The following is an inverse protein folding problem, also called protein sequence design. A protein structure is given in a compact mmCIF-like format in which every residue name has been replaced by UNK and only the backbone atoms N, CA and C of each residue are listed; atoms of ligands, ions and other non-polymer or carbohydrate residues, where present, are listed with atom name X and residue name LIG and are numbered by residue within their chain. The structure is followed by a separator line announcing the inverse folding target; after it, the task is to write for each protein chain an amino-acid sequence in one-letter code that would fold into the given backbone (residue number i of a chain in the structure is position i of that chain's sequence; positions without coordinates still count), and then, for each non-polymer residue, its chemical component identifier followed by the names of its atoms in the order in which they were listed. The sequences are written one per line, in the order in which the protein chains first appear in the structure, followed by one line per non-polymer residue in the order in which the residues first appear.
data_IF_463615147607
#
_entry.id   IF_463615147607
#
_cell.length_a   1.000
_cell.length_b   1.000
_cell.length_c   1.000
_cell.angle_alpha   90.00
_cell.angle_beta   90.00
_cell.angle_gamma   90.00
#
_symmetry.space_group_name_H-M   'P 1'
#
loop_
_entity.id
_entity.type
_entity.pdbx_description
1 polymer ?
#
# COMPACT_ATOMS: atom_id res chain seq x y z
N UNK A 1 -5.67 -16.73 -24.27
CA UNK A 1 -6.91 -17.77 -23.87
C UNK A 1 -7.11 -17.12 -22.26
N UNK A 2 -8.65 -16.64 -22.76
CA UNK A 2 -9.48 -16.95 -21.19
C UNK A 2 -10.00 -18.44 -20.90
N UNK A 3 -10.17 -18.86 -19.82
CA UNK A 3 -10.29 -19.64 -19.36
C UNK A 3 -11.90 -20.51 -20.18
N UNK A 4 -12.58 -19.56 -20.72
CA UNK A 4 -13.61 -20.31 -21.25
C UNK A 4 -13.71 -20.60 -22.34
N UNK A 5 -12.19 -20.73 -23.26
CA UNK A 5 -11.64 -20.21 -24.79
C UNK A 5 -11.44 -21.96 -24.36
N UNK A 6 -10.91 -22.70 -23.24
CA UNK A 6 -10.48 -24.28 -23.39
C UNK A 6 -12.05 -24.77 -23.08
N UNK A 7 -13.10 -24.51 -23.11
CA UNK A 7 -14.44 -25.35 -22.67
C UNK A 7 -14.75 -26.11 -24.43
N UNK A 8 -14.38 -25.38 -25.47
CA UNK A 8 -14.38 -25.74 -26.64
C UNK A 8 -13.42 -27.52 -26.68
N UNK A 9 -12.14 -27.22 -26.55
CA UNK A 9 -11.21 -28.32 -26.44
C UNK A 9 -11.42 -28.92 -25.20
N UNK A 10 -11.53 -28.92 -24.70
CA UNK A 10 -12.16 -29.88 -23.61
C UNK A 10 -13.13 -30.77 -24.01
N UNK A 11 -14.38 -30.32 -24.87
CA UNK A 11 -15.28 -30.78 -25.46
C UNK A 11 -15.55 -31.50 -27.01
N UNK A 12 -14.10 -31.63 -27.34
CA UNK A 12 -13.36 -31.73 -28.71
C UNK A 12 -13.20 -32.86 -28.35
N UNK A 13 -11.88 -32.40 -27.23
CA UNK A 13 -11.45 -33.77 -26.97
C UNK A 13 -11.27 -34.93 -26.09
N UNK A 14 -12.45 -34.34 -25.47
CA UNK A 14 -13.34 -35.23 -24.45
C UNK A 14 -12.26 -35.88 -23.47
N UNK A 15 -11.25 -34.27 -22.80
CA UNK A 15 -10.99 -34.46 -21.72
C UNK A 15 -11.66 -34.72 -20.75
N UNK A 16 -11.28 -35.67 -19.89
CA UNK A 16 -11.77 -35.90 -18.18
C UNK A 16 -10.64 -35.41 -17.81
N UNK A 17 -10.95 -34.98 -16.52
CA UNK A 17 -10.01 -34.67 -15.33
C UNK A 17 -9.92 -36.20 -14.99
N UNK A 18 -8.51 -36.49 -15.02
CA UNK A 18 -8.27 -37.59 -14.07
C UNK A 18 -8.31 -37.70 -12.36
N UNK A 19 -9.15 -39.00 -12.42
CA UNK A 19 -9.66 -39.23 -11.42
C UNK A 19 -8.69 -39.13 -10.00
N UNK A 20 -7.54 -39.56 -10.51
CA UNK A 20 -6.08 -39.76 -9.62
C UNK A 20 -4.99 -38.49 -9.95
N UNK A 21 -4.26 -37.84 -9.33
CA UNK A 21 -2.68 -37.08 -9.88
C UNK A 21 -1.85 -37.86 -9.32
N UNK A 22 -0.77 -38.31 -10.07
CA UNK A 22 0.35 -38.48 -9.20
C UNK A 22 1.02 -37.39 -9.22
N UNK A 23 1.46 -37.17 -7.75
CA UNK A 23 2.40 -36.14 -8.19
C UNK A 23 3.69 -36.72 -8.34
N UNK A 24 4.51 -35.51 -8.94
CA UNK A 24 6.26 -35.72 -9.35
C UNK A 24 7.27 -36.04 -8.12
N UNK A 25 7.93 -37.03 -7.88
CA UNK A 25 8.67 -37.22 -6.89
C UNK A 25 9.79 -36.05 -6.48
N UNK A 26 10.35 -35.63 -5.89
CA UNK A 26 11.14 -34.58 -5.49
C UNK A 26 12.53 -34.73 -6.70
N UNK A 27 12.91 -35.88 -6.98
CA UNK A 27 14.05 -36.49 -7.70
C UNK A 27 13.81 -36.21 -9.16
N UNK A 28 11.99 -35.58 -9.54
CA UNK A 28 12.13 -35.91 -10.91
C UNK A 28 11.84 -34.13 -10.90
N UNK A 29 11.75 -33.08 -10.39
CA UNK A 29 12.04 -31.59 -10.33
C UNK A 29 13.00 -31.58 -11.35
N UNK A 30 12.52 -30.52 -12.39
CA UNK A 30 13.36 -29.96 -13.46
C UNK A 30 13.47 -28.40 -12.92
N UNK A 31 12.62 -27.97 -11.87
CA UNK A 31 12.80 -26.53 -11.76
C UNK A 31 12.77 -26.59 -10.32
N UNK A 32 12.16 -26.84 -9.28
CA UNK A 32 11.87 -26.84 -7.86
C UNK A 32 13.12 -27.42 -7.36
N UNK A 33 13.56 -26.38 -6.16
CA UNK A 33 14.46 -26.98 -5.47
C UNK A 33 15.91 -26.69 -6.34
N UNK A 34 16.17 -26.04 -7.79
CA UNK A 34 17.42 -25.86 -8.31
C UNK A 34 17.31 -24.32 -8.96
N UNK A 35 18.76 -24.10 -8.96
CA UNK A 35 19.12 -22.25 -9.27
C UNK A 35 18.46 -22.03 -10.47
N UNK A 36 17.75 -20.97 -10.51
CA UNK A 36 17.74 -20.74 -12.07
C UNK A 36 17.43 -19.09 -11.99
N UNK A 37 17.41 -18.84 -13.21
CA UNK A 37 17.58 -17.21 -13.44
C UNK A 37 16.16 -16.14 -13.80
N UNK A 38 15.99 -15.31 -13.10
CA UNK A 38 15.16 -14.73 -12.85
C UNK A 38 14.44 -14.16 -14.16
N UNK A 39 13.14 -14.00 -14.76
CA UNK A 39 12.94 -13.59 -16.03
C UNK A 39 13.45 -11.99 -16.34
N UNK A 40 13.12 -11.26 -15.76
CA UNK A 40 13.10 -10.07 -15.51
C UNK A 40 14.85 -9.23 -15.05
N UNK A 41 15.96 -10.25 -14.73
CA UNK A 41 17.25 -10.18 -14.16
C UNK A 41 17.85 -9.26 -15.55
N UNK A 42 17.65 -9.71 -17.05
CA UNK A 42 18.41 -8.98 -17.65
C UNK A 42 17.86 -7.56 -18.07
N UNK A 43 16.73 -7.28 -18.19
CA UNK A 43 16.02 -5.87 -18.07
C UNK A 43 16.40 -4.54 -16.77
N UNK A 44 16.78 -5.76 -15.85
CA UNK A 44 17.44 -4.56 -14.64
C UNK A 44 18.63 -4.27 -14.96
N UNK A 45 19.28 -5.12 -15.01
CA UNK A 45 20.94 -5.18 -15.23
C UNK A 45 21.28 -3.84 -16.16
N UNK A 46 20.40 -3.90 -17.73
CA UNK A 46 21.14 -2.80 -18.62
C UNK A 46 19.95 -2.03 -18.70
N UNK A 47 19.34 -1.68 -17.57
CA UNK A 47 18.00 -0.11 -17.32
C UNK A 47 16.95 -0.38 -18.13
N UNK A 48 16.55 -1.19 -19.44
CA UNK A 48 15.39 -0.93 -20.55
C UNK A 48 14.43 -1.79 -19.19
N UNK A 49 14.32 -2.21 -17.54
CA UNK A 49 13.40 -2.57 -17.09
C UNK A 49 12.32 -1.26 -16.89
N UNK A 50 10.86 -1.08 -17.22
CA UNK A 50 10.18 0.03 -17.05
C UNK A 50 9.71 -0.05 -16.14
N UNK A 51 9.60 0.52 -14.83
CA UNK A 51 8.85 0.92 -13.55
C UNK A 51 7.74 1.54 -13.89
N UNK A 52 6.76 1.66 -12.42
CA UNK A 52 5.41 2.64 -12.67
C UNK A 52 5.97 4.04 -13.38
N UNK A 53 7.11 4.77 -12.48
CA UNK A 53 7.10 5.94 -12.54
C UNK A 53 7.52 6.25 -13.99
N UNK A 54 8.45 5.32 -14.97
CA UNK A 54 9.01 5.14 -16.50
C UNK A 54 7.79 5.53 -17.11
N UNK A 55 6.62 5.36 -16.73
CA UNK A 55 5.26 5.36 -17.49
C UNK A 55 5.17 6.66 -18.27
N UNK A 56 5.06 6.65 -19.49
CA UNK A 56 5.05 7.83 -20.71
C UNK A 56 4.27 7.79 -21.35
N UNK A 57 2.89 8.43 -21.66
CA UNK A 57 1.55 8.33 -22.22
C UNK A 57 1.20 9.56 -23.02
N UNK A 58 1.24 9.59 -24.08
CA UNK A 58 0.60 10.80 -25.13
C UNK A 58 -0.29 11.69 -24.58
N UNK A 59 0.34 12.98 -24.07
CA UNK A 59 -0.44 14.69 -23.55
C UNK A 59 -0.23 13.98 -22.09
N UNK A 60 0.31 13.43 -21.59
CA UNK A 60 0.49 13.52 -19.95
C UNK A 60 0.66 13.95 -19.02
N UNK A 61 0.14 14.51 -18.29
CA UNK A 61 0.34 15.56 -17.02
C UNK A 61 0.95 14.69 -16.09
N UNK A 62 1.13 15.81 -15.13
CA UNK A 62 2.20 15.39 -13.99
C UNK A 62 1.51 15.98 -12.61
N UNK A 63 1.13 15.35 -11.51
CA UNK A 63 0.58 15.84 -10.53
C UNK A 63 1.39 15.90 -8.96
N UNK A 64 1.44 16.48 -8.18
CA UNK A 64 1.78 16.66 -7.05
C UNK A 64 0.73 17.04 -6.09
N UNK A 65 0.81 16.26 -4.85
CA UNK A 65 -0.03 16.63 -3.49
C UNK A 65 0.22 17.33 -2.45
N UNK A 66 -0.52 18.15 -2.89
CA UNK A 66 -0.27 19.02 -1.24
C UNK A 66 -1.18 18.43 -0.16
N UNK A 67 -0.52 17.43 0.67
CA UNK A 67 -0.83 16.53 2.10
C UNK A 67 -1.54 17.74 2.98
N UNK A 68 -2.32 16.76 4.30
CA UNK A 68 -2.26 17.63 5.35
C UNK A 68 -1.12 17.06 6.30
N UNK A 69 -0.85 18.24 7.08
CA UNK A 69 0.06 17.86 8.63
C UNK A 69 -0.22 17.03 9.59
N UNK A 70 -1.60 17.00 9.59
CA UNK A 70 -1.95 15.82 10.41
C UNK A 70 -2.55 14.26 9.90
N UNK A 71 -2.60 13.20 9.60
CA UNK A 71 -3.51 11.96 8.98
C UNK A 71 -4.93 12.39 9.77
N UNK A 72 -5.39 12.25 8.39
CA UNK A 72 -6.92 12.42 8.40
C UNK A 72 -7.75 14.05 8.28
N UNK A 73 -6.90 15.05 8.36
CA UNK A 73 -7.13 16.08 8.21
C UNK A 73 -7.53 15.95 6.75
N UNK A 74 -8.62 17.32 6.70
CA UNK A 74 -8.95 17.90 5.32
C UNK A 74 -9.18 19.33 5.03
N UNK A 75 -9.30 19.36 3.74
CA UNK A 75 -9.17 20.80 3.01
C UNK A 75 -10.91 21.53 3.30
N UNK A 76 -10.19 22.10 4.14
CA UNK A 76 -11.46 23.46 4.30
C UNK A 76 -11.76 24.45 3.03
N UNK A 77 -10.44 25.09 2.47
CA UNK A 77 -10.39 25.95 1.36
C UNK A 77 -8.82 25.98 0.92
N UNK A 78 -8.57 26.40 -0.27
CA UNK A 78 -7.33 26.31 -0.49
C UNK A 78 -7.44 28.26 -1.49
N UNK A 79 -5.73 28.42 -1.49
CA UNK A 79 -5.46 29.74 -2.23
C UNK A 79 -4.81 28.59 -3.31
N UNK A 80 -4.63 29.14 -4.35
CA UNK A 80 -3.95 28.09 -5.56
C UNK A 80 -3.26 29.07 -6.75
N UNK A 81 -3.66 30.74 -6.16
CA UNK A 81 -3.31 31.97 -7.03
C UNK A 81 -1.82 31.95 -7.56
N UNK A 82 -0.60 31.80 -6.75
CA UNK A 82 0.47 31.85 -6.85
C UNK A 82 1.22 30.98 -7.42
N UNK A 83 0.55 29.43 -7.34
CA UNK A 83 0.92 28.50 -8.33
C UNK A 83 0.27 28.41 -9.76
N UNK A 84 -0.42 29.04 -10.36
CA UNK A 84 -1.44 29.15 -11.61
C UNK A 84 -0.48 30.22 -11.64
N UNK A 85 0.38 31.07 -11.60
CA UNK A 85 1.31 32.05 -12.25
C UNK A 85 2.89 31.23 -12.49
N UNK A 86 2.82 30.33 -12.32
CA UNK A 86 3.94 29.35 -12.40
C UNK A 86 3.63 28.82 -13.67
N UNK A 87 4.34 29.39 -14.81
CA UNK A 87 4.57 28.66 -16.33
C UNK A 87 4.46 27.37 -16.22
N UNK A 88 3.65 26.54 -17.11
CA UNK A 88 3.53 25.08 -17.19
C UNK A 88 2.17 24.66 -15.87
N UNK A 89 2.21 25.45 -15.00
CA UNK A 89 1.27 24.83 -14.05
C UNK A 89 -0.50 24.93 -14.78
N UNK A 90 -0.95 24.39 -14.46
CA UNK A 90 -2.30 23.61 -15.80
C UNK A 90 -3.36 23.70 -14.78
N UNK A 91 -3.66 23.31 -13.14
CA UNK A 91 -4.87 23.64 -12.31
C UNK A 91 -4.36 23.19 -11.39
N UNK A 92 -5.21 23.35 -10.17
CA UNK A 92 -5.08 23.43 -8.64
C UNK A 92 -6.37 23.26 -8.48
N UNK A 93 -6.58 21.41 -7.61
CA UNK A 93 -8.08 21.05 -7.56
C UNK A 93 -7.82 20.24 -5.94
N UNK A 94 -9.10 19.87 -5.53
CA UNK A 94 -9.39 18.99 -4.29
C UNK A 94 -9.20 17.69 -4.06
N UNK A 95 -8.43 16.87 -4.19
CA UNK A 95 -8.65 15.55 -3.77
C UNK A 95 -9.10 15.33 -2.47
N UNK A 96 -9.40 13.81 -2.10
CA UNK A 96 -9.86 13.72 -0.90
C UNK A 96 -9.20 14.06 0.49
N UNK A 97 -7.53 13.57 -0.01
CA UNK A 97 -6.05 13.47 0.70
C UNK A 97 -5.50 15.17 1.05
N UNK A 98 -6.09 16.52 0.13
CA UNK A 98 -5.37 17.07 -0.30
C UNK A 98 -5.76 18.11 -1.21
N UNK A 99 -5.02 18.79 -2.09
CA UNK A 99 -5.13 19.82 -2.57
C UNK A 99 -3.90 19.60 -3.80
N UNK A 100 -3.88 18.54 -5.36
CA UNK A 100 -3.27 18.09 -6.02
C UNK A 100 -3.11 19.33 -7.26
N UNK A 101 -1.93 19.81 -7.44
CA UNK A 101 -1.45 20.53 -8.70
C UNK A 101 -0.88 20.15 -9.85
N UNK A 102 -2.02 19.96 -10.68
CA UNK A 102 -1.32 19.64 -12.40
C UNK A 102 -0.51 20.24 -12.99
N UNK A 103 0.58 19.75 -13.68
CA UNK A 103 1.61 20.96 -14.67
C UNK A 103 1.83 19.66 -15.51
N UNK A 104 2.71 20.40 -16.67
CA UNK A 104 3.46 19.88 -17.91
C UNK A 104 4.46 18.67 -17.67
N UNK A 105 5.12 19.22 -16.14
CA UNK A 105 6.16 17.98 -15.97
C UNK A 105 6.21 18.12 -14.07
N UNK A 106 6.55 17.19 -13.70
CA UNK A 106 6.59 17.51 -12.24
C UNK A 106 7.48 18.14 -11.20
N UNK A 107 8.71 18.82 -12.26
CA UNK A 107 9.46 20.06 -11.06
C UNK A 107 8.25 21.36 -11.44
N UNK A 108 7.90 21.49 -12.32
CA UNK A 108 6.67 22.51 -12.31
C UNK A 108 5.69 22.66 -11.39
N UNK A 109 5.23 20.99 -11.40
CA UNK A 109 3.73 20.63 -10.68
C UNK A 109 4.17 20.73 -8.96
N UNK A 110 5.48 20.48 -8.54
CA UNK A 110 6.11 20.08 -7.31
C UNK A 110 6.84 21.88 -6.70
N UNK A 111 6.81 22.88 -7.72
CA UNK A 111 6.88 23.88 -7.42
C UNK A 111 5.53 24.94 -7.15
N UNK A 112 4.74 24.65 -7.92
CA UNK A 112 3.00 24.60 -8.03
C UNK A 112 2.58 24.55 -7.01
N UNK A 113 2.44 23.14 -6.26
CA UNK A 113 2.07 22.55 -5.05
C UNK A 113 2.80 23.31 -3.68
N UNK A 114 3.99 23.78 -3.96
CA UNK A 114 4.67 24.31 -2.74
C UNK A 114 4.21 26.08 -2.98
N UNK A 115 3.49 26.40 -3.61
CA UNK A 115 2.84 27.82 -3.36
C UNK A 115 1.09 28.02 -2.75
N UNK A 116 0.75 26.77 -3.06
CA UNK A 116 -0.68 26.80 -2.56
C UNK A 116 -0.97 26.78 -1.58
N UNK A 117 -1.81 27.30 -0.48
CA UNK A 117 -1.70 27.67 0.99
C UNK A 117 -3.41 27.04 1.09
N UNK A 118 -3.39 26.12 1.66
CA UNK A 118 -4.96 25.24 2.37
C UNK A 118 -4.91 25.75 3.45
N UNK A 119 -6.15 25.89 3.94
CA UNK A 119 -6.87 25.76 5.18
C UNK A 119 -7.34 24.38 5.69
N UNK A 120 -6.39 23.66 6.71
CA UNK A 120 -6.92 22.48 6.92
C UNK A 120 -7.92 22.51 8.56
N UNK A 121 -8.86 21.47 8.15
CA UNK A 121 -9.34 21.03 9.65
C UNK A 121 -8.79 20.01 9.99
N UNK A 122 -7.90 19.65 11.06
CA UNK A 122 -7.59 18.84 11.68
C UNK A 122 -8.06 17.67 12.72
N UNK A 123 -9.50 18.25 12.82
CA UNK A 123 -10.29 17.64 13.73
C UNK A 123 -9.81 17.06 14.91
N UNK A 124 -8.95 18.00 15.37
CA UNK A 124 -8.68 17.75 17.07
C UNK A 124 -8.15 16.16 17.02
N UNK A 125 -6.64 16.36 15.76
CA UNK A 125 -5.64 15.53 15.89
C UNK A 125 -4.21 16.02 16.08
N UNK A 126 -3.87 17.19 16.61
CA UNK A 126 -3.06 18.22 16.53
C UNK A 126 -2.39 17.21 17.68
N UNK A 127 -2.83 16.31 18.79
CA UNK A 127 -2.10 16.63 20.48
C UNK A 127 -1.60 15.29 20.15
N UNK A 128 -2.16 14.17 18.78
CA UNK A 128 -1.89 12.91 18.69
C UNK A 128 0.09 13.21 18.54
N UNK A 129 0.89 12.12 19.01
CA UNK A 129 2.02 12.08 19.18
C UNK A 129 2.91 10.41 19.39
N UNK A 130 3.80 10.30 18.92
CA UNK A 130 4.57 9.17 19.00
C UNK A 130 4.38 8.45 20.82
N UNK A 131 5.08 9.49 21.71
CA UNK A 131 5.63 9.48 22.83
C UNK A 131 3.49 9.40 23.42
N UNK A 132 2.61 9.99 23.28
CA UNK A 132 1.42 9.47 23.49
C UNK A 132 0.68 8.32 23.38
N UNK A 133 0.59 7.66 22.02
CA UNK A 133 0.87 6.38 21.27
C UNK A 133 1.54 5.53 22.24
N UNK A 134 2.80 5.21 22.54
CA UNK A 134 3.38 4.32 23.64
C UNK A 134 2.70 4.20 25.36
N UNK A 135 2.72 5.38 25.15
CA UNK A 135 1.52 6.04 27.09
C UNK A 135 0.31 5.01 26.81
N UNK A 136 -0.65 4.92 25.66
CA UNK A 136 -1.75 4.68 25.63
C UNK A 136 -1.59 3.19 25.64
N UNK A 137 -1.09 2.54 24.62
CA UNK A 137 -0.41 0.87 24.05
C UNK A 137 0.35 0.84 25.41
N UNK A 138 1.17 0.87 26.38
CA UNK A 138 1.20 0.72 27.62
C UNK A 138 0.78 0.18 28.24
N UNK A 139 -0.65 1.18 28.70
CA UNK A 139 -2.04 1.33 29.81
C UNK A 139 -3.04 0.17 29.08
N UNK A 140 -2.99 -0.35 27.81
CA UNK A 140 -3.88 -1.27 27.10
C UNK A 140 -3.39 -2.70 27.36
N UNK A 141 -2.11 -2.53 27.25
CA UNK A 141 -0.87 -3.64 27.08
C UNK A 141 -1.58 -4.30 28.84
N UNK A 142 -1.81 -3.94 29.48
CA UNK A 142 -2.04 -4.05 30.80
C UNK A 142 -3.57 -4.64 31.10
N UNK A 143 -4.17 -4.58 30.26
CA UNK A 143 -5.63 -4.73 30.16
C UNK A 143 -5.96 -5.96 29.48
N UNK A 144 -7.22 -6.95 29.89
CA UNK A 144 -7.48 -8.00 28.34
C UNK A 144 -7.64 -7.25 26.78
N UNK A 145 -7.06 -8.08 26.21
CA UNK A 145 -7.24 -7.48 24.98
C UNK A 145 -8.05 -9.05 24.02
N UNK A 146 -8.10 -8.41 22.67
CA UNK A 146 -8.60 -9.22 21.85
C UNK A 146 -8.25 -11.09 21.77
N UNK A 147 -8.50 -12.03 21.89
CA UNK A 147 -7.62 -13.05 22.21
C UNK A 147 -7.28 -13.57 20.31
N UNK A 148 -6.56 -13.57 20.24
CA UNK A 148 -5.83 -14.62 19.26
C UNK A 148 -5.76 -15.97 19.63
N UNK A 149 -5.06 -16.55 20.24
CA UNK A 149 -5.25 -17.55 20.71
C UNK A 149 -5.33 -18.30 22.18
N UNK A 150 -5.46 -19.17 22.69
CA UNK A 150 -5.62 -19.82 23.68
C UNK A 150 -5.98 -21.31 23.91
N UNK A 151 -4.29 -21.93 24.27
CA UNK A 151 -4.44 -23.34 25.00
C UNK A 151 -3.49 -23.26 26.13
N UNK A 152 -4.12 -24.04 26.48
CA UNK A 152 -3.40 -24.82 28.08
C UNK A 152 -4.14 -23.47 28.82
N UNK A 153 -3.28 -23.69 30.39
CA UNK A 153 -4.06 -22.73 31.30
C UNK A 153 -2.33 -21.89 32.17
N UNK A 154 -2.31 -21.25 30.94
CA UNK A 154 -0.73 -20.29 30.90
C UNK A 154 -1.59 -19.19 32.27
N UNK A 155 -2.64 -18.23 32.17
CA UNK A 155 -2.60 -17.39 33.21
C UNK A 155 -2.93 -18.24 34.41
N UNK A 156 -3.79 -19.49 34.78
CA UNK A 156 -3.34 -20.00 35.97
C UNK A 156 -2.28 -20.53 36.96
N UNK A 157 -1.08 -20.96 35.82
CA UNK A 157 0.37 -21.31 36.15
C UNK A 157 0.89 -19.89 36.69
N UNK A 158 0.46 -18.72 35.67
CA UNK A 158 1.06 -17.78 36.12
C UNK A 158 0.51 -16.94 37.29
N UNK A 159 -0.71 -17.06 37.89
CA UNK A 159 -0.98 -16.79 39.08
C UNK A 159 -0.99 -17.85 39.93
N UNK A 160 -0.21 -18.73 39.97
CA UNK A 160 0.19 -19.61 41.15
C UNK A 160 0.95 -19.60 41.85
N UNK A 161 1.74 -18.35 41.98
CA UNK A 161 3.18 -17.94 42.59
C UNK A 161 4.11 -18.37 42.23
N UNK A 162 4.45 -19.01 41.34
CA UNK A 162 5.57 -19.62 40.83
C UNK A 162 6.20 -18.65 39.93
N UNK A 163 8.07 -17.94 40.42
CA UNK A 163 9.08 -17.28 39.35
C UNK A 163 8.19 -17.11 38.02
N UNK A 164 7.92 -16.31 37.29
CA UNK A 164 7.68 -15.76 36.04
C UNK A 164 8.48 -14.17 35.57
N UNK A 165 9.18 -14.39 34.55
CA UNK A 165 9.57 -13.31 33.62
C UNK A 165 8.97 -12.01 32.85
N UNK A 166 8.43 -10.85 32.81
CA UNK A 166 7.57 -10.17 32.30
C UNK A 166 8.48 -9.11 31.66
N UNK A 167 8.07 -8.60 30.56
CA UNK A 167 8.60 -7.83 29.78
C UNK A 167 7.89 -6.97 29.00
N UNK A 168 8.34 -5.86 28.60
CA UNK A 168 7.34 -4.96 27.77
C UNK A 168 8.48 -4.30 26.49
N UNK A 169 8.24 -5.12 25.46
CA UNK A 169 8.44 -4.52 24.45
C UNK A 169 7.70 -3.73 23.10
N UNK A 170 9.05 -2.62 22.93
CA UNK A 170 7.76 -1.43 22.07
C UNK A 170 8.82 -1.50 20.61
N UNK A 171 7.79 -1.33 19.71
CA UNK A 171 8.21 -1.28 18.12
C UNK A 171 7.60 -0.47 17.55
N UNK A 172 8.86 1.07 17.03
CA UNK A 172 7.62 2.27 16.31
C UNK A 172 7.22 2.16 14.66
N UNK A 173 6.76 2.79 14.72
CA UNK A 173 6.67 3.08 13.01
C UNK A 173 7.57 3.17 12.40
N UNK A 174 7.22 1.72 11.49
CA UNK A 174 8.25 1.59 10.50
C UNK A 174 7.95 1.97 8.84
N UNK A 175 8.59 3.09 8.82
CA UNK A 175 8.22 3.50 6.90
C UNK A 175 8.95 2.26 6.15
N UNK A 176 8.57 1.91 4.95
CA UNK A 176 8.68 0.94 4.20
C UNK A 176 10.06 1.76 3.01
N UNK A 177 10.15 3.12 3.32
CA UNK A 177 11.18 3.63 2.27
C UNK A 177 11.83 2.88 1.03
N UNK A 178 10.87 2.13 -0.33
CA UNK A 178 10.91 1.86 -1.25
C UNK A 178 12.09 2.99 -1.76
N UNK A 179 12.58 2.26 -2.72
CA UNK A 179 13.49 2.95 -3.25
C UNK A 179 13.04 3.78 -4.82
N UNK A 180 11.79 3.46 -5.65
CA UNK A 180 10.83 3.69 -5.56
C UNK A 180 9.60 4.43 -5.06
N UNK A 181 9.56 5.87 -4.90
CA UNK A 181 8.87 6.48 -4.59
C UNK A 181 7.00 6.06 -4.92
N UNK A 182 6.08 6.32 -3.78
CA UNK A 182 4.63 6.15 -4.91
C UNK A 182 4.61 6.66 -5.79
N UNK A 183 3.89 6.13 -6.72
CA UNK A 183 3.61 6.79 -8.19
C UNK A 183 2.21 5.73 -8.82
N UNK A 184 1.65 6.78 -9.71
CA UNK A 184 0.09 5.64 -10.26
C UNK A 184 0.54 6.80 -11.39
N UNK A 185 -0.45 6.32 -12.91
CA UNK A 185 -0.31 6.70 -13.62
C UNK A 185 -1.90 6.30 -13.60
N UNK A 186 -2.90 7.51 -14.40
CA UNK A 186 -4.38 6.94 -14.80
C UNK A 186 -5.04 7.88 -15.89
N UNK A 187 -5.66 7.50 -16.67
CA UNK A 187 -6.65 7.87 -17.42
C UNK A 187 -7.84 6.90 -17.11
N UNK A 188 -8.61 8.45 -16.82
CA UNK A 188 -10.08 8.46 -16.44
C UNK A 188 -11.01 8.78 -17.67
N UNK A 189 -12.15 8.08 -18.35
CA UNK A 189 -13.37 8.79 -19.19
C UNK A 189 -14.39 8.25 -18.54
N UNK A 190 -15.49 8.78 -19.09
CA UNK A 190 -16.93 8.57 -18.81
C UNK A 190 -17.26 7.43 -18.13
N UNK A 191 -16.78 6.24 -19.06
CA UNK A 191 -17.37 4.78 -18.72
C UNK A 191 -16.09 3.88 -18.22
N UNK A 192 -14.98 4.41 -18.45
CA UNK A 192 -14.06 3.55 -18.18
C UNK A 192 -12.52 4.08 -17.54
N UNK A 193 -11.71 3.21 -16.83
CA UNK A 193 -10.68 3.97 -16.08
C UNK A 193 -9.18 2.76 -16.06
N UNK A 194 -8.59 3.38 -16.70
CA UNK A 194 -6.94 2.61 -17.04
C UNK A 194 -5.98 3.13 -16.10
N UNK A 195 -5.09 1.97 -15.43
CA UNK A 195 -4.02 2.55 -14.55
C UNK A 195 -2.78 2.29 -14.81
N UNK A 196 -1.62 2.15 -14.17
CA UNK A 196 -0.43 1.65 -14.26
C UNK A 196 -0.10 1.80 -13.42
N UNK A 197 0.76 0.73 -12.64
CA UNK A 197 1.01 0.71 -11.15
C UNK A 197 1.95 -0.24 -10.86
N UNK A 198 2.84 0.26 -10.14
CA UNK A 198 3.68 -1.24 -9.27
C UNK A 198 2.75 -1.46 -8.44
N UNK A 199 2.32 -2.21 -8.44
CA UNK A 199 1.09 -3.28 -7.46
C UNK A 199 1.39 -4.29 -6.96
N UNK A 200 1.31 -4.73 -5.53
CA UNK A 200 1.12 -6.49 -5.15
C UNK A 200 -0.58 -6.10 -5.35
N UNK A 201 -1.03 -5.60 -4.79
CA UNK A 201 -2.48 -6.17 -4.64
C UNK A 201 -3.45 -5.37 -5.63
N UNK A 202 -3.30 -5.68 -7.15
CA UNK A 202 -3.75 -5.09 -8.24
C UNK A 202 -6.06 -5.63 -8.24
N UNK A 203 -6.30 -6.82 -7.67
CA UNK A 203 -7.34 -7.11 -7.59
C UNK A 203 -8.18 -6.30 -6.93
N UNK A 204 -7.25 -5.75 -5.52
CA UNK A 204 -8.19 -5.06 -4.66
C UNK A 204 -8.32 -3.69 -5.17
N UNK A 205 -7.19 -3.09 -5.78
CA UNK A 205 -6.70 -1.75 -6.11
C UNK A 205 -7.84 -1.38 -7.62
N UNK A 206 -8.37 -2.53 -8.22
CA UNK A 206 -9.36 -2.72 -9.36
C UNK A 206 -10.90 -2.14 -8.64
N UNK A 207 -11.06 -3.29 -7.45
CA UNK A 207 -12.03 -3.02 -6.54
C UNK A 207 -12.25 -1.60 -6.21
N UNK A 208 -11.36 -0.78 -6.26
CA UNK A 208 -11.34 0.33 -5.05
C UNK A 208 -11.40 1.88 -5.99
N UNK A 209 -11.07 1.37 -7.00
CA UNK A 209 -10.86 2.69 -8.24
C UNK A 209 -12.26 2.28 -8.74
N UNK A 210 -12.83 0.92 -9.16
CA UNK A 210 -14.52 0.80 -9.21
C UNK A 210 -15.32 1.39 -8.78
N UNK A 211 -15.13 1.44 -7.46
CA UNK A 211 -15.86 1.99 -6.29
C UNK A 211 -15.65 3.21 -6.05
N UNK A 212 -14.71 3.92 -6.26
CA UNK A 212 -13.96 5.23 -6.00
C UNK A 212 -15.37 5.80 -7.24
N UNK A 213 -15.14 5.54 -8.44
CA UNK A 213 -16.16 5.90 -9.74
C UNK A 213 -17.33 5.68 -10.14
N UNK A 214 -18.19 4.73 -9.34
CA UNK A 214 -19.45 4.02 -9.33
C UNK A 214 -19.31 3.28 -11.19
N UNK A 215 -17.89 2.65 -11.10
CA UNK A 215 -18.28 1.78 -12.36
C UNK A 215 -18.16 0.74 -12.16
N UNK A 216 -18.80 -0.57 -13.31
CA UNK A 216 -18.08 -1.81 -12.47
C UNK A 216 -16.68 -2.38 -12.91
N UNK A 217 -16.12 -3.08 -11.88
CA UNK A 217 -14.72 -3.36 -12.14
C UNK A 217 -14.81 -4.00 -13.89
N UNK A 218 -15.32 -4.81 -14.42
CA UNK A 218 -15.22 -5.41 -15.73
C UNK A 218 -14.20 -3.66 -16.79
N UNK A 219 -14.79 -2.55 -16.21
CA UNK A 219 -14.81 -1.08 -16.87
C UNK A 219 -13.03 -0.68 -16.49
N UNK A 220 -12.35 -1.45 -15.37
CA UNK A 220 -11.70 -0.75 -14.84
C UNK A 220 -9.96 -1.59 -15.21
N UNK A 221 -9.23 -0.96 -16.35
CA UNK A 221 -7.86 -1.79 -16.22
C UNK A 221 -6.80 -1.70 -15.39
N UNK A 222 -6.07 -2.81 -14.95
CA UNK A 222 -4.70 -2.38 -13.88
C UNK A 222 -3.77 -2.97 -14.66
N UNK A 223 -2.89 -2.06 -15.49
CA UNK A 223 -1.29 -2.43 -15.73
C UNK A 223 -0.50 -2.51 -14.94
N UNK A 224 -0.50 -3.89 -14.38
CA UNK A 224 1.01 -4.07 -13.67
C UNK A 224 2.42 -3.56 -14.26
N UNK A 225 3.21 -2.87 -13.93
CA UNK A 225 4.66 -2.42 -13.98
C UNK A 225 5.87 -3.41 -13.39
N UNK A 226 6.66 -2.60 -13.57
CA UNK A 226 7.83 -3.29 -12.49
C UNK A 226 7.24 -2.06 -10.86
N UNK A 227 8.39 -2.59 -10.14
CA UNK A 227 8.39 -1.76 -9.06
C UNK A 227 9.66 -1.56 -8.31
N UNK A 228 10.02 -0.58 -8.06
CA UNK A 228 11.25 -0.46 -7.55
C UNK A 228 11.14 -0.82 -5.72
N UNK A 229 10.48 -1.64 -5.35
CA UNK A 229 10.33 -2.21 -3.93
C UNK A 229 8.93 -2.08 -3.26
N UNK A 230 8.82 -2.77 -2.28
CA UNK A 230 7.56 -2.25 -1.61
C UNK A 230 7.38 -2.40 -0.25
N UNK A 231 7.86 -3.54 0.19
CA UNK A 231 7.95 -3.89 1.35
C UNK A 231 6.76 -4.03 2.03
N UNK A 232 5.91 -4.80 1.13
CA UNK A 232 4.51 -4.43 1.89
C UNK A 232 3.65 -2.95 1.84
N UNK A 233 4.39 -2.07 1.57
CA UNK A 233 3.44 -0.86 1.02
C UNK A 233 2.81 -0.67 0.01
N UNK A 234 3.33 -1.50 -1.43
CA UNK A 234 2.45 -1.32 -2.32
C UNK A 234 1.48 -2.48 -2.35
N UNK A 235 0.92 -3.02 -1.08
CA UNK A 235 -0.18 -3.59 -0.90
C UNK A 235 -1.29 -3.41 -0.08
N UNK A 236 -1.75 -1.91 -0.15
CA UNK A 236 -2.15 -1.37 0.68
C UNK A 236 -3.98 -1.30 0.37
N UNK A 237 -4.86 -1.54 1.32
CA UNK A 237 -5.98 -2.33 0.97
C UNK A 237 -7.04 -0.62 1.16
N UNK A 238 -6.74 0.30 0.99
CA UNK A 238 -7.33 1.22 0.43
C UNK A 238 -6.60 1.57 -1.16
N UNK A 239 -5.88 1.51 -1.55
CA UNK A 239 -5.42 1.44 -2.75
C UNK A 239 -4.44 3.18 -2.78
N UNK A 240 -4.59 3.78 -2.09
CA UNK A 240 -4.19 5.00 -1.28
C UNK A 240 -3.50 5.72 -2.98
N UNK A 241 -2.30 5.45 -3.15
CA UNK A 241 -1.57 6.32 -4.24
C UNK A 241 -2.34 6.04 -5.74
N UNK A 242 -3.07 4.45 -5.66
CA UNK A 242 -3.44 4.85 -7.34
C UNK A 242 -4.99 5.35 -7.10
N UNK A 243 -5.59 5.58 -5.82
CA UNK A 243 -6.66 6.76 -5.63
C UNK A 243 -6.73 7.94 -6.08
N UNK A 244 -5.56 8.46 -5.34
CA UNK A 244 -5.02 9.85 -5.70
C UNK A 244 -4.75 10.33 -6.94
N UNK A 245 -4.42 9.34 -7.47
CA UNK A 245 -3.79 9.59 -9.52
C UNK A 245 -5.19 9.40 -9.91
N UNK A 246 -6.24 8.26 -9.83
CA UNK A 246 -7.54 8.71 -10.09
C UNK A 246 -8.03 9.56 -10.06
N UNK A 247 -8.33 10.22 -8.88
CA UNK A 247 -9.21 11.33 -8.68
C UNK A 247 -8.49 12.84 -9.48
N UNK A 248 -6.89 12.78 -8.92
CA UNK A 248 -6.30 13.53 -10.07
C UNK A 248 -6.40 13.33 -11.58
N UNK A 249 -6.67 12.59 -12.29
CA UNK A 249 -7.17 12.42 -13.37
C UNK A 249 -8.67 12.20 -14.22
N UNK A 250 -9.76 12.50 -12.94
CA UNK A 250 -11.20 12.74 -12.75
C UNK A 250 -11.51 14.18 -13.79
N UNK A 251 -12.06 14.17 -14.53
CA UNK A 251 -12.30 15.16 -15.58
C UNK A 251 -10.89 16.03 -16.29
N UNK A 252 -10.03 15.63 -16.28
CA UNK A 252 -8.92 15.53 -17.16
C UNK A 252 -8.84 15.94 -18.90
N UNK A 253 -9.35 14.57 -18.74
CA UNK A 253 -9.67 14.28 -20.69
C UNK A 253 -8.21 13.91 -20.90
N UNK A 254 -7.16 13.30 -20.10
CA UNK A 254 -5.69 13.23 -20.31
C UNK A 254 -5.52 12.28 -19.54
N UNK A 255 -3.80 11.69 -19.61
CA UNK A 255 -3.16 10.71 -18.66
C UNK A 255 -2.68 11.68 -17.53
N UNK A 256 -3.10 11.54 -16.57
CA UNK A 256 -1.89 12.09 -14.95
C UNK A 256 -1.36 11.45 -14.49
N UNK A 257 0.00 11.26 -14.01
CA UNK A 257 0.66 10.57 -13.20
C UNK A 257 1.18 11.75 -11.85
N UNK A 258 0.53 10.63 -10.61
CA UNK A 258 0.71 11.60 -9.44
C UNK A 258 2.09 10.53 -9.16
N UNK A 259 3.15 11.14 -9.07
CA UNK A 259 4.62 11.27 -8.17
C UNK A 259 4.50 11.39 -6.88
N UNK A 260 5.01 10.72 -5.92
CA UNK A 260 5.14 11.42 -4.10
C UNK A 260 6.39 11.48 -4.59
N UNK A 261 6.98 13.00 -4.11
CA UNK A 261 8.51 13.24 -3.39
C UNK A 261 8.76 12.11 -2.19
N UNK A 262 10.21 12.01 -1.95
CA UNK A 262 11.29 10.96 -1.31
C UNK A 262 10.25 11.92 0.60
N UNK A 263 10.18 12.62 0.42
CA UNK A 263 9.77 13.48 1.92
C UNK A 263 7.95 13.05 2.56
N UNK A 264 7.55 13.29 0.66
CA UNK A 264 5.95 12.45 1.57
C UNK A 264 5.81 11.30 1.47
N UNK A 265 6.83 10.34 0.74
CA UNK A 265 6.93 9.25 0.83
C UNK A 265 7.07 8.46 2.37
N UNK A 266 7.86 9.18 2.43
CA UNK A 266 8.47 8.65 4.23
C UNK A 266 7.11 9.67 5.21
N UNK A 267 6.50 10.54 4.69
CA UNK A 267 5.22 11.21 5.76
C UNK A 267 4.07 10.39 5.46
N UNK A 268 3.74 10.05 4.20
CA UNK A 268 2.39 9.89 3.40
C UNK A 268 1.65 8.59 3.87
N UNK A 269 2.01 8.21 5.68
CA UNK A 269 1.11 7.22 6.01
C UNK A 269 0.77 5.88 5.96
N UNK A 270 1.49 5.17 5.56
CA UNK A 270 1.44 3.51 5.38
C UNK A 270 2.47 2.83 6.01
N UNK A 271 2.74 2.93 7.48
CA UNK A 271 3.80 2.11 8.25
C UNK A 271 4.00 0.89 8.63
N UNK A 272 4.37 -0.18 9.01
CA UNK A 272 4.40 -1.04 9.45
C UNK A 272 3.80 -0.26 10.98
N UNK A 273 2.28 -0.76 11.67
CA UNK A 273 2.05 0.20 12.90
C UNK A 273 2.87 -0.19 13.99
N UNK A 274 2.94 1.26 14.43
CA UNK A 274 3.60 0.75 16.65
C UNK A 274 3.09 -0.33 17.32
N UNK A 275 3.86 -1.24 17.77
CA UNK A 275 3.49 -2.60 18.50
C UNK A 275 3.89 -1.97 20.11
N UNK A 276 3.06 -2.64 21.38
CA UNK A 276 3.41 -2.74 22.16
C UNK A 276 3.11 -4.12 23.09
N UNK A 277 4.05 -4.81 23.01
CA UNK A 277 3.68 -6.24 23.74
C UNK A 277 4.13 -6.42 25.06
N UNK A 278 2.84 -6.89 25.95
CA UNK A 278 3.42 -7.48 27.04
C UNK A 278 3.64 -8.75 27.57
N UNK A 279 4.83 -9.38 27.71
CA UNK A 279 4.86 -10.85 27.55
C UNK A 279 5.14 -10.74 29.08
N UNK A 280 4.54 -12.51 29.60
CA UNK A 280 4.99 -12.97 30.89
C UNK A 280 5.10 -14.01 29.96
N UNK A 281 6.19 -15.21 30.74
CA UNK A 281 6.80 -16.40 30.67
C UNK A 281 6.84 -16.87 32.12
N UNK A 282 6.64 -18.06 32.25
CA UNK A 282 6.78 -19.38 33.23
C UNK A 282 8.01 -20.21 33.01
N UNK A 283 8.95 -21.29 33.45
CA UNK A 283 9.44 -21.98 33.33
C UNK A 283 9.17 -23.64 34.33
N UNK A 284 9.16 -24.15 34.03
CA UNK A 284 9.49 -25.15 34.52
C UNK A 284 11.24 -25.96 35.43
N UNK A 285 11.14 -26.32 36.05
CA UNK A 285 11.93 -26.81 37.33
C UNK A 285 12.95 -27.38 35.85
N UNK A 286 13.39 -28.14 34.52
CA UNK A 286 13.66 -28.32 33.83
C UNK A 286 14.20 -27.10 33.11
N UNK A 287 13.77 -25.99 33.22
CA UNK A 287 14.01 -24.63 32.36
C UNK A 287 13.16 -24.79 31.22
N UNK A 288 12.23 -25.48 30.63
CA UNK A 288 11.22 -25.58 29.76
C UNK A 288 10.17 -24.79 29.73
N UNK A 289 9.92 -24.02 28.63
CA UNK A 289 8.74 -23.82 28.83
C UNK A 289 6.87 -23.67 28.87
N UNK A 290 6.65 -23.06 30.43
CA UNK A 290 5.58 -24.14 31.19
C UNK A 290 4.39 -23.34 30.93
N UNK A 291 4.52 -21.44 30.79
CA UNK A 291 3.38 -21.11 30.60
C UNK A 291 4.17 -19.58 29.52
N UNK A 292 3.28 -19.18 28.31
CA UNK A 292 3.27 -18.13 28.17
C UNK A 292 1.82 -17.27 28.14
N UNK A 293 1.99 -16.17 28.64
CA UNK A 293 0.85 -15.21 28.19
C UNK A 293 1.22 -13.82 27.44
N UNK A 294 0.66 -12.94 26.08
CA UNK A 294 0.93 -11.93 25.88
C UNK A 294 -0.43 -11.29 25.75
N UNK A 295 -0.19 -10.13 25.74
CA UNK A 295 -1.09 -8.86 25.49
C UNK A 295 -0.99 -7.49 24.81
#
# INVERSE_FOLDING_TARGET
IAYGDLIPVIRTHRLSAPAEVVLKAPAEYRILGKPTRRIEAREKLDGSAVYGIDIRLPNMVYGVVQRPPVFGARVVSFDADDALKVPGVLKAKTIDVGVVVLARDYWTAKKGAGLVKVVWDNRQLDELSTAGFYQEYRELSAQPGMVAEDIGDAKVILASGRTFFEAVYEMPYLAHATMEPMNCTAVVEDDSCEVWAGTQYQSNDRTMVANLLGLPESAVTINRTLMGGSFGRRASKSADYVTDAVQAAQGEGRPVQIIWSREEDIRGGHYRPLFVHRMRGALDDDGYPLAWHQT
#
